data_IF_317654161154
#
_entry.id   IF_317654161154
#
_cell.length_a   1.000
_cell.length_b   1.000
_cell.length_c   1.000
_cell.angle_alpha   90.00
_cell.angle_beta   90.00
_cell.angle_gamma   90.00
#
_symmetry.space_group_name_H-M   'P 1'
#
loop_
_entity.id
_entity.type
_entity.pdbx_description
1 polymer ?
#
# COMPACT_ATOMS: atom_id res chain seq x y z
N UNK A 1 -8.84 -4.30 6.97
CA UNK A 1 -9.18 -3.60 6.54
C UNK A 1 -7.86 -2.18 7.04
N UNK A 2 -7.13 -2.40 5.82
CA UNK A 2 -5.52 -1.70 5.52
C UNK A 2 -6.02 -0.16 5.25
N UNK A 3 -4.90 0.68 6.05
CA UNK A 3 -4.67 2.07 5.42
C UNK A 3 -3.24 2.28 4.45
N UNK A 4 -3.97 2.93 3.66
CA UNK A 4 -2.97 3.59 2.14
C UNK A 4 -1.88 4.22 2.92
N UNK A 5 -0.99 4.11 3.03
CA UNK A 5 0.20 4.88 3.87
C UNK A 5 0.56 6.33 2.84
N UNK A 6 0.25 6.35 1.88
CA UNK A 6 0.52 7.01 0.87
C UNK A 6 -0.92 8.19 0.97
N UNK A 7 -1.74 7.90 0.96
CA UNK A 7 -3.22 8.60 0.67
C UNK A 7 -4.21 8.57 1.82
N UNK A 8 -3.99 7.83 2.71
CA UNK A 8 -4.86 7.52 3.96
C UNK A 8 -6.04 7.03 3.36
N UNK A 9 -6.11 6.61 2.25
CA UNK A 9 -7.18 5.67 1.56
C UNK A 9 -7.29 4.09 2.20
N UNK A 10 -9.30 3.58 3.22
CA UNK A 10 -9.50 2.37 3.22
C UNK A 10 -9.03 1.30 2.00
N UNK A 11 -8.53 0.68 2.19
CA UNK A 11 -8.27 -0.99 1.25
C UNK A 11 -9.04 -2.13 2.10
N UNK A 12 -9.91 -2.84 1.19
CA UNK A 12 -9.57 -4.15 1.63
C UNK A 12 -8.10 -4.93 1.53
N UNK A 13 -7.84 -5.47 2.48
CA UNK A 13 -6.56 -6.67 2.09
C UNK A 13 -7.33 -7.56 1.45
N UNK A 14 -7.91 -7.97 1.47
CA UNK A 14 -8.35 -9.11 1.09
C UNK A 14 -8.78 -8.89 -0.37
N UNK A 15 -9.08 -7.93 -1.15
CA UNK A 15 -9.53 -7.41 -2.53
C UNK A 15 -8.24 -6.77 -2.83
N UNK A 16 -7.62 -6.25 -1.95
CA UNK A 16 -6.19 -5.66 -3.05
C UNK A 16 -5.29 -6.45 -3.06
N UNK A 17 -5.21 -5.68 -4.96
CA UNK A 17 -5.09 -5.79 -5.89
C UNK A 17 -3.42 -5.33 -5.72
N UNK A 18 -3.14 -4.23 -5.38
CA UNK A 18 -1.85 -3.73 -4.88
C UNK A 18 -0.91 -3.67 -3.90
N UNK A 19 -0.59 -4.56 -3.60
CA UNK A 19 0.34 -4.77 -2.13
C UNK A 19 2.17 -4.79 -2.59
N UNK A 20 2.74 -4.64 -1.05
CA UNK A 20 3.84 -4.14 -1.46
C UNK A 20 4.63 -4.69 0.22
N UNK A 21 5.43 -5.80 0.06
CA UNK A 21 6.19 -6.10 1.35
C UNK A 21 7.50 -5.28 1.92
N UNK A 22 7.37 -4.63 3.03
CA UNK A 22 8.73 -3.68 3.25
C UNK A 22 8.67 -3.94 5.02
N UNK A 23 10.15 -4.21 4.73
CA UNK A 23 10.33 -4.82 6.64
C UNK A 23 9.85 -5.64 7.11
N UNK A 24 9.46 -7.19 6.68
CA UNK A 24 8.37 -8.42 7.14
C UNK A 24 7.07 -7.52 6.74
N UNK A 25 6.86 -6.77 6.84
CA UNK A 25 5.46 -6.34 6.83
C UNK A 25 4.46 -6.03 5.61
N UNK A 26 3.46 -6.35 5.21
CA UNK A 26 2.91 -6.19 3.80
C UNK A 26 1.46 -4.94 4.16
N UNK A 27 2.46 -4.07 3.04
CA UNK A 27 1.39 -2.77 2.53
C UNK A 27 0.21 -2.71 1.98
N UNK A 28 -0.66 -2.47 2.37
CA UNK A 28 -1.97 -2.43 0.89
C UNK A 28 -1.94 -0.96 0.37
N UNK A 29 -2.20 -0.98 -0.69
CA UNK A 29 -2.61 0.31 -1.67
C UNK A 29 -3.83 0.14 -2.10
N UNK A 30 -4.18 1.67 -2.16
CA UNK A 30 -5.84 1.87 -3.08
C UNK A 30 -5.24 2.15 -4.51
N UNK A 31 -4.05 1.94 -4.96
CA UNK A 31 -4.10 1.66 -6.67
C UNK A 31 -2.70 2.23 -6.90
N UNK A 32 -1.97 1.61 -7.74
CA UNK A 32 -0.62 1.37 -8.05
C UNK A 32 0.54 2.30 -8.18
N UNK A 33 0.10 3.89 -8.31
CA UNK A 33 0.55 4.82 -8.11
C UNK A 33 0.73 5.08 -6.98
N UNK A 34 -0.54 4.64 -6.07
CA UNK A 34 0.19 4.99 -4.24
C UNK A 34 1.62 3.59 -4.11
N UNK A 35 1.09 2.36 -4.44
CA UNK A 35 2.37 1.40 -4.60
C UNK A 35 3.46 1.86 -4.72
N UNK A 36 3.59 2.63 -5.99
CA UNK A 36 5.08 3.10 -6.46
C UNK A 36 5.43 4.21 -6.00
N UNK A 37 4.95 4.63 -5.50
CA UNK A 37 5.28 6.03 -4.58
C UNK A 37 5.69 5.73 -3.61
N UNK A 38 5.30 4.28 -2.98
CA UNK A 38 5.49 3.89 -1.58
C UNK A 38 7.39 2.67 -2.05
N UNK A 39 6.90 2.43 -3.01
CA UNK A 39 8.51 1.80 -3.42
C UNK A 39 9.32 3.11 -3.87
N UNK A 40 9.05 4.19 -3.95
CA UNK A 40 10.21 5.18 -4.73
C UNK A 40 10.83 5.77 -3.97
N UNK A 41 9.77 6.12 -2.49
CA UNK A 41 10.42 6.48 -1.24
C UNK A 41 9.93 5.99 0.24
N UNK A 42 10.45 4.88 0.21
CA UNK A 42 10.93 4.04 1.43
C UNK A 42 11.28 5.14 2.69
N UNK A 43 10.20 5.84 3.39
CA UNK A 43 9.78 6.88 4.07
C UNK A 43 10.66 6.42 5.79
#
# INVERSE_FOLDING_TARGET
>A
MAKDPICGMEVDEEKAEFKAEYGGKTYYFCSAICKEKFEEKPR
#
